data_IF_243973541716
#
_entry.id   IF_243973541716
#
_cell.length_a   1.000
_cell.length_b   1.000
_cell.length_c   1.000
_cell.angle_alpha   90.00
_cell.angle_beta   90.00
_cell.angle_gamma   90.00
#
_symmetry.space_group_name_H-M   'P 1'
#
loop_
_entity.id
_entity.type
_entity.pdbx_description
1 polymer ?
#
# COMPACT_ATOMS: atom_id res chain seq x y z
N UNK A 1 -22.91 6.85 -21.98
CA UNK A 1 -21.91 6.80 -21.38
C UNK A 1 -22.27 5.24 -20.88
N UNK A 2 -21.84 4.39 -21.33
CA UNK A 2 -21.85 2.64 -21.19
C UNK A 2 -20.14 2.72 -20.15
N UNK A 3 -19.79 2.83 -19.01
CA UNK A 3 -18.00 2.77 -18.60
C UNK A 3 -18.28 0.74 -18.12
N UNK A 4 -17.71 0.24 -19.21
CA UNK A 4 -17.23 -1.20 -18.62
C UNK A 4 -16.03 -1.61 -17.94
N UNK A 5 -16.47 -0.96 -16.59
CA UNK A 5 -14.94 -1.03 -15.33
C UNK A 5 -14.99 -2.45 -15.31
N UNK A 6 -13.71 -3.19 -15.22
CA UNK A 6 -13.29 -4.42 -15.22
C UNK A 6 -13.02 -4.14 -13.68
N UNK A 7 -13.76 -5.37 -13.03
CA UNK A 7 -13.25 -5.35 -11.61
C UNK A 7 -12.02 -5.51 -11.13
N UNK A 8 -10.83 -5.89 -11.52
CA UNK A 8 -9.66 -5.72 -11.13
C UNK A 8 -8.57 -4.82 -10.77
N UNK A 9 -9.46 -3.83 -11.06
CA UNK A 9 -8.49 -2.33 -10.40
C UNK A 9 -9.64 -1.24 -9.89
N UNK A 10 -10.66 -1.53 -8.51
CA UNK A 10 -11.68 -1.14 -8.23
C UNK A 10 -11.33 0.01 -7.99
N UNK A 11 -10.28 1.36 -8.05
CA UNK A 11 -10.04 2.10 -7.18
C UNK A 11 -9.49 3.53 -8.20
N UNK A 12 -9.43 3.16 -9.32
CA UNK A 12 -8.89 4.28 -10.40
C UNK A 12 -10.01 5.17 -11.01
N UNK A 13 -10.02 6.03 -11.00
CA UNK A 13 -10.72 6.75 -11.90
C UNK A 13 -10.20 7.35 -12.98
N UNK A 14 -9.88 7.24 -14.20
CA UNK A 14 -9.43 8.05 -15.58
C UNK A 14 -10.75 8.49 -16.13
N UNK A 15 -10.58 9.59 -16.36
CA UNK A 15 -11.44 10.54 -17.16
C UNK A 15 -11.09 11.85 -18.11
N UNK A 16 -11.24 12.29 -19.46
CA UNK A 16 -10.96 13.17 -20.25
C UNK A 16 -11.52 14.51 -20.09
N UNK A 17 -10.68 15.49 -19.86
CA UNK A 17 -11.44 16.65 -19.95
C UNK A 17 -10.36 17.33 -21.10
N UNK A 18 -11.52 18.14 -21.81
CA UNK A 18 -10.74 18.65 -23.07
C UNK A 18 -9.43 17.94 -23.72
N UNK A 19 -8.53 18.37 -24.26
CA UNK A 19 -7.29 17.32 -24.76
C UNK A 19 -6.23 16.61 -23.29
N UNK A 20 -6.90 16.83 -22.01
CA UNK A 20 -6.05 15.81 -20.76
C UNK A 20 -6.87 14.56 -20.66
N UNK A 21 -6.09 14.04 -20.11
CA UNK A 21 -6.41 12.56 -19.86
C UNK A 21 -6.12 12.86 -18.19
N UNK A 22 -7.36 12.60 -17.26
CA UNK A 22 -6.72 12.71 -15.86
C UNK A 22 -6.92 11.78 -15.34
N UNK A 23 -5.94 10.90 -14.63
CA UNK A 23 -5.84 9.92 -14.19
C UNK A 23 -5.94 10.21 -12.25
N UNK A 24 -7.44 9.82 -11.90
CA UNK A 24 -7.17 9.99 -10.22
C UNK A 24 -6.75 8.42 -9.79
N UNK A 25 -5.99 8.10 -8.77
CA UNK A 25 -5.98 7.09 -7.77
C UNK A 25 -7.00 7.42 -6.56
N UNK A 26 -8.20 6.86 -6.33
CA UNK A 26 -8.47 7.17 -5.06
C UNK A 26 -8.18 6.74 -3.68
N UNK A 27 -8.27 7.69 -3.07
CA UNK A 27 -8.11 7.26 -1.34
C UNK A 27 -7.46 5.98 -0.93
N UNK A 28 -5.65 6.30 -1.21
CA UNK A 28 -4.84 5.73 -0.40
C UNK A 28 -4.35 5.74 1.16
N UNK A 29 -4.81 4.69 1.47
CA UNK A 29 -5.04 4.58 2.95
C UNK A 29 -3.28 4.19 3.88
N UNK A 30 -2.57 4.37 3.42
CA UNK A 30 -1.19 3.66 3.63
C UNK A 30 -0.02 4.66 2.45
N UNK A 31 0.52 5.45 3.07
CA UNK A 31 2.07 6.39 2.30
C UNK A 31 2.49 5.21 1.49
N UNK A 32 2.63 5.73 -0.12
CA UNK A 32 3.37 4.55 -0.67
C UNK A 32 4.13 5.58 -1.81
N UNK A 33 5.63 5.65 -2.05
CA UNK A 33 6.16 6.40 -2.64
C UNK A 33 6.48 5.91 -3.91
N UNK A 34 5.89 4.47 -4.14
CA UNK A 34 6.08 4.50 -5.44
C UNK A 34 4.51 4.52 -6.47
N UNK A 35 3.98 5.52 -5.80
CA UNK A 35 3.28 6.04 -6.72
C UNK A 35 3.28 6.20 -7.75
N UNK A 36 3.98 7.09 -8.86
CA UNK A 36 4.83 7.38 -10.16
C UNK A 36 5.15 6.24 -10.77
N UNK A 37 5.27 4.91 -10.37
CA UNK A 37 6.09 4.19 -10.84
C UNK A 37 4.61 3.08 -11.22
N UNK A 38 3.79 3.10 -10.30
CA UNK A 38 2.44 2.18 -10.89
C UNK A 38 1.46 3.24 -11.25
N UNK A 39 1.56 4.37 -11.89
CA UNK A 39 1.05 5.86 -12.59
C UNK A 39 1.25 5.38 -13.81
N UNK A 40 3.15 5.05 -14.18
CA UNK A 40 3.45 4.91 -15.45
C UNK A 40 2.92 3.66 -16.43
N UNK A 41 2.66 2.29 -15.46
CA UNK A 41 1.50 1.16 -15.82
C UNK A 41 0.61 1.56 -16.59
N UNK A 42 -0.50 2.29 -16.06
CA UNK A 42 -1.87 2.78 -16.22
C UNK A 42 -1.72 3.96 -17.41
N UNK A 43 -0.76 5.05 -17.45
CA UNK A 43 -0.99 5.48 -18.49
C UNK A 43 -0.65 4.46 -19.83
N UNK A 44 0.50 3.99 -19.98
CA UNK A 44 0.79 3.22 -21.32
C UNK A 44 -0.43 2.02 -21.66
N UNK A 45 -0.94 1.30 -20.41
CA UNK A 45 -2.40 0.48 -20.61
C UNK A 45 -3.45 1.52 -21.12
N UNK A 46 -3.42 2.56 -20.60
CA UNK A 46 -4.77 3.58 -20.97
C UNK A 46 -4.61 4.00 -22.52
N UNK A 47 -3.37 4.59 -22.79
CA UNK A 47 -2.84 5.28 -24.17
C UNK A 47 -3.23 4.21 -25.67
N UNK A 48 -2.81 2.39 -25.36
CA UNK A 48 -2.55 1.69 -25.88
C UNK A 48 -4.24 1.26 -26.35
N UNK A 49 -4.90 1.73 -25.14
CA UNK A 49 -6.64 1.46 -25.76
C UNK A 49 -7.19 2.70 -26.63
N UNK A 50 -6.44 3.69 -26.34
CA UNK A 50 -7.13 4.70 -27.37
C UNK A 50 -6.79 4.79 -28.41
N UNK A 51 -5.69 4.16 -29.05
CA UNK A 51 -5.37 3.71 -30.08
C UNK A 51 -6.72 3.02 -30.97
N UNK A 52 -7.11 2.97 -31.78
CA UNK A 52 -7.64 2.49 -32.85
C UNK A 52 -7.30 1.38 -33.45
N UNK A 53 -6.11 1.51 -33.53
CA UNK A 53 -5.13 0.24 -34.11
C UNK A 53 -3.44 0.07 -33.79
N UNK A 54 -3.05 -0.73 -33.47
CA UNK A 54 -1.61 -0.80 -33.33
C UNK A 54 -0.56 -0.52 -34.20
N UNK A 55 -1.18 -0.84 -35.41
CA UNK A 55 -0.66 -0.22 -36.64
C UNK A 55 -0.33 1.18 -37.15
N UNK A 56 -0.93 1.88 -36.27
CA UNK A 56 -1.02 3.44 -36.09
C UNK A 56 0.64 4.02 -35.74
N UNK A 57 0.78 3.16 -34.79
CA UNK A 57 2.46 3.29 -34.12
C UNK A 57 3.91 2.96 -35.10
N UNK A 58 3.54 2.26 -36.44
CA UNK A 58 4.61 2.17 -37.51
C UNK A 58 4.55 3.05 -38.47
N UNK A 59 2.89 4.20 -38.02
CA UNK A 59 3.30 5.17 -39.06
C UNK A 59 4.50 6.49 -39.41
N UNK A 60 4.31 6.94 -39.85
CA UNK A 60 5.58 8.07 -40.14
C UNK A 60 5.11 9.25 -39.65
N UNK A 61 3.62 9.51 -39.53
CA UNK A 61 2.77 10.68 -39.35
C UNK A 61 3.20 10.54 -37.47
N UNK A 62 2.69 12.21 -36.75
CA UNK A 62 3.43 11.85 -35.41
C UNK A 62 1.42 11.25 -35.29
N UNK A 63 1.55 10.65 -33.93
CA UNK A 63 0.45 10.83 -33.24
C UNK A 63 0.29 11.86 -32.06
N UNK A 64 -0.65 12.50 -31.85
CA UNK A 64 -0.93 13.55 -30.79
C UNK A 64 -1.58 12.71 -29.77
N UNK A 65 -1.17 12.04 -28.62
CA UNK A 65 -2.18 11.83 -27.12
C UNK A 65 -2.33 13.08 -26.29
N UNK A 66 -3.57 12.28 -25.81
CA UNK A 66 -3.82 13.84 -24.31
C UNK A 66 -2.23 13.90 -23.48
N UNK A 67 -1.95 15.06 -23.31
CA UNK A 67 -1.53 14.99 -22.04
C UNK A 67 -1.84 14.48 -20.90
N UNK A 68 -1.24 13.77 -19.88
CA UNK A 68 -1.77 13.36 -18.41
C UNK A 68 -1.67 13.84 -17.32
N UNK A 69 -2.64 13.97 -16.51
CA UNK A 69 -2.53 14.10 -15.22
C UNK A 69 -2.48 13.54 -14.21
N UNK A 70 -2.10 13.55 -12.89
CA UNK A 70 -1.90 12.26 -11.85
C UNK A 70 -2.16 13.03 -10.30
N UNK A 71 -3.53 12.44 -10.30
CA UNK A 71 -3.35 12.58 -9.08
C UNK A 71 -3.92 11.71 -7.61
N UNK A 72 -3.58 11.89 -6.53
CA UNK A 72 -3.07 10.81 -5.28
C UNK A 72 -3.85 11.75 -4.21
N UNK A 73 -5.59 11.24 -3.49
CA UNK A 73 -5.87 11.68 -2.25
C UNK A 73 -5.02 10.69 -1.23
N UNK A 74 -4.67 10.91 -0.51
CA UNK A 74 -3.76 10.54 0.69
C UNK A 74 -4.78 11.00 1.97
N UNK A 75 -5.04 9.49 2.65
CA UNK A 75 -6.37 9.63 3.80
C UNK A 75 -5.67 8.57 5.20
N UNK A 76 -4.07 8.37 5.11
CA UNK A 76 -3.34 7.34 5.54
C UNK A 76 -3.30 8.30 7.24
N UNK A 77 -2.99 7.56 8.02
CA UNK A 77 -2.79 7.78 9.34
C UNK A 77 -1.11 8.84 9.73
N UNK A 78 -0.35 8.57 8.76
CA UNK A 78 1.08 8.74 8.82
C UNK A 78 0.91 10.66 8.46
N UNK A 79 1.52 10.84 8.89
CA UNK A 79 1.66 12.59 9.48
C UNK A 79 2.84 13.01 7.88
N UNK A 80 2.05 13.38 6.85
CA UNK A 80 2.61 13.83 5.32
C UNK A 80 1.57 15.33 4.80
N UNK A 81 2.48 16.02 4.25
CA UNK A 81 2.82 17.18 4.14
C UNK A 81 0.72 17.79 3.28
N UNK A 82 0.11 18.55 3.32
CA UNK A 82 -0.88 19.09 2.87
C UNK A 82 -0.90 18.76 1.50
N UNK A 83 0.15 19.26 0.47
CA UNK A 83 0.30 18.96 -1.14
C UNK A 83 2.03 18.50 -0.77
N UNK A 84 2.32 17.46 -2.10
CA UNK A 84 3.90 17.14 -2.52
C UNK A 84 3.32 17.04 -3.79
N UNK A 85 4.50 17.11 -4.53
CA UNK A 85 4.58 15.97 -5.93
C UNK A 85 5.22 14.99 -5.79
N UNK A 86 5.53 13.73 -5.70
CA UNK A 86 6.15 11.97 -5.94
C UNK A 86 6.45 12.39 -7.79
N UNK A 87 7.97 11.80 -7.75
CA UNK A 87 8.75 12.19 -8.90
C UNK A 87 9.07 10.81 -9.12
N UNK A 88 8.60 10.40 -10.58
CA UNK A 88 9.41 8.92 -10.90
C UNK A 88 10.56 9.05 -11.08
N UNK A 89 11.64 9.85 -11.21
CA UNK A 89 13.11 9.91 -11.16
C UNK A 89 13.41 9.87 -9.90
N UNK A 90 13.01 9.35 -8.79
CA UNK A 90 13.51 9.48 -7.25
C UNK A 90 13.83 8.21 -7.48
N UNK A 91 12.96 7.09 -7.72
CA UNK A 91 12.58 5.74 -7.93
C UNK A 91 14.24 5.32 -8.34
N UNK A 92 14.49 5.98 -9.53
CA UNK A 92 15.58 5.88 -10.27
C UNK A 92 17.11 5.75 -9.60
N UNK A 93 17.99 4.42 -9.65
CA UNK A 93 19.12 4.12 -8.99
C UNK A 93 20.14 5.12 -9.90
N UNK A 94 19.79 5.88 -10.42
CA UNK A 94 21.23 6.86 -11.20
C UNK A 94 20.06 8.20 -11.38
N UNK A 95 21.00 9.26 -11.55
CA UNK A 95 20.22 10.17 -12.09
C UNK A 95 20.03 10.29 -13.46
N UNK A 96 18.62 10.30 -14.01
CA UNK A 96 18.29 10.57 -15.34
C UNK A 96 16.83 11.54 -15.78
N UNK A 97 17.13 11.97 -16.85
CA UNK A 97 16.14 13.00 -17.23
C UNK A 97 15.45 12.16 -18.37
N UNK A 98 15.45 10.92 -18.71
CA UNK A 98 15.32 10.64 -20.32
C UNK A 98 13.83 10.27 -20.09
N UNK A 99 13.18 10.04 -18.74
CA UNK A 99 11.77 9.59 -18.38
C UNK A 99 11.13 10.56 -17.18
N UNK A 100 10.50 10.86 -16.82
CA UNK A 100 9.81 11.72 -15.74
C UNK A 100 8.42 11.77 -15.56
N UNK A 101 7.72 11.39 -14.76
CA UNK A 101 6.18 11.27 -14.63
C UNK A 101 6.20 11.94 -13.21
N UNK A 102 5.24 13.06 -12.91
CA UNK A 102 5.43 13.46 -11.02
C UNK A 102 3.81 13.57 -11.24
N UNK A 103 3.30 12.91 -10.04
CA UNK A 103 1.85 12.60 -9.49
C UNK A 103 1.88 13.68 -8.44
N UNK A 104 0.63 14.67 -8.59
CA UNK A 104 0.61 15.33 -7.11
C UNK A 104 -0.01 14.56 -6.37
N UNK A 105 0.15 14.90 -5.09
CA UNK A 105 -0.35 13.89 -4.14
C UNK A 105 -1.04 15.34 -3.15
N UNK A 106 -2.20 14.95 -2.42
CA UNK A 106 -2.74 16.25 -1.64
C UNK A 106 -3.39 14.92 -0.14
N UNK A 107 -2.86 15.44 1.30
CA UNK A 107 -3.27 14.92 1.97
C UNK A 107 -4.79 15.73 1.97
N UNK A 108 -5.62 14.21 2.22
CA UNK A 108 -7.35 15.03 2.42
C UNK A 108 -7.60 14.69 3.62
N UNK A 109 -6.54 14.58 5.23
CA UNK A 109 -6.79 14.41 6.19
C UNK A 109 -7.51 15.77 6.13
N UNK A 110 -8.66 15.70 7.35
CA UNK A 110 -9.21 16.54 7.87
C UNK A 110 -8.43 17.64 8.60
N UNK A 111 -8.18 18.83 7.99
CA UNK A 111 -7.45 20.11 8.76
C UNK A 111 -7.84 21.57 8.59
N UNK A 112 -8.28 22.75 9.58
CA UNK A 112 -8.47 23.72 8.83
C UNK A 112 -7.53 24.66 8.79
N UNK A 113 -6.88 24.45 7.62
CA UNK A 113 -5.55 25.13 7.65
C UNK A 113 -5.45 24.31 5.67
N UNK A 114 -6.34 23.48 5.62
CA UNK A 114 -6.10 22.92 4.10
C UNK A 114 -6.66 23.48 2.46
N UNK A 115 -5.90 24.25 2.07
CA UNK A 115 -6.71 25.12 0.96
C UNK A 115 -7.12 24.13 0.17
N UNK A 116 -6.99 22.87 -0.10
CA UNK A 116 -7.75 21.98 -0.91
C UNK A 116 -9.04 21.73 -0.73
N UNK A 117 -9.07 21.74 0.96
CA UNK A 117 -10.52 21.48 1.43
C UNK A 117 -10.92 22.60 1.52
N UNK A 118 -10.41 24.10 1.87
CA UNK A 118 -11.23 25.25 2.33
C UNK A 118 -11.50 25.69 0.59
N UNK A 119 -11.05 25.45 -1.01
CA UNK A 119 -11.89 25.17 -1.94
C UNK A 119 -13.11 24.00 -2.64
N UNK A 120 -13.13 23.12 -1.66
CA UNK A 120 -13.92 22.03 -2.10
C UNK A 120 -14.32 21.77 -1.20
N UNK A 121 -15.90 21.82 -1.71
CA UNK A 121 -17.33 21.38 -0.21
C UNK A 121 -16.97 20.45 -0.26
N UNK A 122 -17.28 19.28 -1.08
CA UNK A 122 -17.46 17.92 -1.51
C UNK A 122 -16.08 17.38 -0.56
N UNK A 123 -15.22 17.60 -0.57
CA UNK A 123 -14.17 16.98 -0.61
C UNK A 123 -13.60 17.29 1.52
N UNK A 124 -14.05 18.61 1.94
CA UNK A 124 -13.84 18.77 2.78
C UNK A 124 -15.33 17.70 3.97
N UNK A 125 -16.42 18.03 3.26
CA UNK A 125 -17.41 17.23 3.82
C UNK A 125 -16.87 15.73 4.06
N UNK A 126 -16.96 15.16 2.98
CA UNK A 126 -15.82 13.95 2.76
C UNK A 126 -14.61 13.99 4.18
N UNK A 127 -13.83 14.20 4.42
CA UNK A 127 -12.91 14.26 5.28
C UNK A 127 -13.24 14.68 6.80
N UNK A 128 -14.71 15.50 6.71
CA UNK A 128 -14.72 15.62 8.37
C UNK A 128 -15.98 13.81 8.13
N UNK A 129 -16.39 13.62 7.95
CA UNK A 129 -16.95 12.39 7.77
C UNK A 129 -16.00 11.14 8.57
N UNK A 130 -14.65 10.81 7.10
CA UNK A 130 -13.74 10.11 8.12
C UNK A 130 -13.09 10.54 9.18
N UNK A 131 -12.68 11.74 9.61
CA UNK A 131 -12.42 12.34 10.64
C UNK A 131 -13.05 11.66 11.94
N UNK A 132 -14.90 12.01 11.44
CA UNK A 132 -15.88 11.41 12.57
C UNK A 132 -15.66 10.10 12.89
N UNK A 133 -15.57 9.26 11.60
CA UNK A 133 -15.51 7.76 12.53
C UNK A 133 -14.12 7.66 12.69
N UNK A 134 -13.06 7.93 12.66
CA UNK A 134 -11.86 8.03 13.27
C UNK A 134 -11.80 8.19 15.08
N UNK A 135 -12.66 9.76 14.91
CA UNK A 135 -12.30 9.97 16.55
C UNK A 135 -13.31 9.13 17.32
N UNK A 136 -14.34 8.38 16.47
CA UNK A 136 -15.26 7.26 17.25
C UNK A 136 -14.61 6.26 17.72
N UNK A 137 -13.88 5.50 16.64
CA UNK A 137 -12.98 4.49 17.12
C UNK A 137 -11.82 4.91 18.10
N UNK A 138 -11.18 5.67 18.07
CA UNK A 138 -10.41 6.36 19.00
C UNK A 138 -11.15 6.35 20.07
N UNK A 139 -11.80 6.76 20.40
CA UNK A 139 -12.91 6.60 21.67
C UNK A 139 -13.77 5.68 22.46
N UNK A 140 -12.93 3.94 21.64
CA UNK A 140 -13.74 2.73 21.63
C UNK A 140 -14.63 2.39 21.10
N UNK A 141 -15.16 3.01 20.11
CA UNK A 141 -17.16 2.83 19.60
C UNK A 141 -16.45 1.56 18.52
N UNK A 142 -17.53 0.71 18.57
CA UNK A 142 -17.28 -0.62 17.54
C UNK A 142 -17.65 0.59 15.83
N UNK A 143 -16.46 -0.05 14.85
CA UNK A 143 -16.58 0.36 13.71
C UNK A 143 -18.25 0.44 13.01
N UNK A 144 -18.62 -0.04 13.31
CA UNK A 144 -20.42 0.33 13.01
C UNK A 144 -20.82 1.19 13.80
N UNK A 145 -20.85 1.06 14.47
CA UNK A 145 -21.20 2.35 15.51
C UNK A 145 -20.79 3.68 15.23
N UNK A 146 -19.30 3.55 14.88
CA UNK A 146 -18.58 4.78 14.59
C UNK A 146 -19.02 5.28 13.17
N UNK A 147 -19.11 4.80 12.79
CA UNK A 147 -19.95 5.25 11.18
C UNK A 147 -21.07 5.48 11.39
N UNK A 148 -21.77 4.89 12.24
CA UNK A 148 -23.43 5.45 11.97
C UNK A 148 -23.75 6.60 12.82
N UNK A 149 -22.76 6.68 14.13
CA UNK A 149 -22.53 8.45 14.60
C UNK A 149 -21.53 9.08 13.79
N UNK A 150 -21.16 9.28 12.90
CA UNK A 150 -20.49 9.94 12.01
C UNK A 150 -21.27 10.16 10.81
N UNK A 151 -22.22 9.42 9.94
CA UNK A 151 -23.07 9.74 9.19
C UNK A 151 -24.26 10.56 10.29
N UNK A 152 -25.15 10.33 11.38
CA UNK A 152 -25.77 11.09 11.70
C UNK A 152 -25.44 12.29 12.05
N UNK A 153 -24.04 12.67 13.03
CA UNK A 153 -23.24 13.57 12.99
C UNK A 153 -23.70 14.34 11.67
N UNK A 154 -22.77 13.71 10.38
CA UNK A 154 -22.86 14.20 9.12
C UNK A 154 -24.86 14.78 8.57
N UNK A 155 -25.49 14.25 8.91
CA UNK A 155 -26.93 14.64 8.63
C UNK A 155 -27.33 15.66 9.67
N UNK A 156 -27.06 15.93 10.82
CA UNK A 156 -27.63 17.20 11.73
C UNK A 156 -26.46 18.52 11.93
N UNK A 157 -25.35 18.34 10.90
CA UNK A 157 -24.44 19.27 10.67
C UNK A 157 -24.67 20.02 9.51
N UNK A 158 -25.62 19.40 8.40
CA UNK A 158 -25.95 19.58 6.96
C UNK A 158 -24.47 19.47 5.94
N UNK A 159 -23.63 18.19 6.48
CA UNK A 159 -22.78 17.82 5.63
C UNK A 159 -22.95 17.00 5.05
N UNK A 160 -23.30 16.97 3.69
CA UNK A 160 -23.31 16.41 2.64
C UNK A 160 -24.95 15.25 2.74
N UNK A 161 -25.51 16.03 3.95
CA UNK A 161 -26.82 15.55 4.53
C UNK A 161 -27.95 14.63 3.66
N UNK A 162 -28.63 15.54 2.35
CA UNK A 162 -28.87 15.11 1.33
C UNK A 162 -28.65 13.64 1.16
N UNK A 163 -26.86 13.58 0.83
CA UNK A 163 -26.13 12.38 0.00
C UNK A 163 -26.27 11.13 1.04
N UNK A 164 -25.89 11.95 2.00
CA UNK A 164 -26.64 10.48 3.53
C UNK A 164 -27.96 9.91 3.43
N UNK A 165 -29.20 11.31 3.46
CA UNK A 165 -30.19 10.95 3.59
C UNK A 165 -30.39 9.70 2.10
N UNK A 166 -30.27 9.90 1.37
CA UNK A 166 -30.34 9.18 0.27
C UNK A 166 -29.26 7.48 -0.04
N UNK A 167 -28.13 7.81 0.35
CA UNK A 167 -27.34 6.53 0.14
C UNK A 167 -26.77 5.74 1.34
N UNK A 168 -27.39 6.16 2.75
CA UNK A 168 -26.64 5.91 3.90
C UNK A 168 -26.55 4.42 4.21
N UNK A 169 -27.28 3.74 3.28
CA UNK A 169 -26.93 2.20 3.78
C UNK A 169 -25.40 1.58 2.32
N UNK A 170 -25.67 2.47 1.62
CA UNK A 170 -24.68 2.11 0.52
C UNK A 170 -23.26 2.36 0.69
N UNK A 171 -23.12 3.97 1.96
CA UNK A 171 -22.12 4.12 2.30
C UNK A 171 -21.57 3.60 3.68
N UNK A 172 -22.73 3.26 4.35
CA UNK A 172 -21.98 2.56 5.54
C UNK A 172 -21.74 1.03 5.21
N UNK A 173 -22.37 0.61 4.31
CA UNK A 173 -21.68 -0.86 3.83
C UNK A 173 -20.28 -0.86 2.76
N UNK A 174 -19.98 -0.04 2.20
CA UNK A 174 -18.68 0.35 1.58
C UNK A 174 -17.53 0.79 2.64
N UNK A 175 -17.75 1.57 3.67
CA UNK A 175 -17.01 2.40 4.59
C UNK A 175 -16.74 1.08 5.27
N UNK A 176 -17.85 -0.01 5.78
CA UNK A 176 -17.26 -0.92 7.04
C UNK A 176 -17.00 -2.14 6.20
N UNK A 177 -17.18 -2.66 4.83
CA UNK A 177 -16.65 -3.41 3.98
C UNK A 177 -14.94 -2.82 3.99
N UNK A 178 -14.24 -1.96 3.20
CA UNK A 178 -13.11 -1.52 3.29
C UNK A 178 -12.03 -1.28 4.65
N UNK A 179 -12.59 -0.95 5.83
CA UNK A 179 -11.95 -1.00 7.25
C UNK A 179 -11.85 -2.34 7.29
N UNK A 180 -12.87 -3.24 7.74
CA UNK A 180 -12.95 -4.75 7.75
C UNK A 180 -11.56 -5.21 6.94
N UNK A 181 -11.57 -5.34 5.67
CA UNK A 181 -10.39 -5.42 5.15
C UNK A 181 -9.38 -5.00 5.19
N UNK A 182 -9.31 -3.61 5.78
CA UNK A 182 -7.59 -2.90 6.28
C UNK A 182 -7.20 -3.82 7.61
N UNK A 183 -8.32 -4.08 8.34
CA UNK A 183 -7.89 -4.76 9.83
C UNK A 183 -7.54 -5.83 9.51
N UNK A 184 -8.41 -7.20 8.71
CA UNK A 184 -7.69 -8.10 8.23
C UNK A 184 -6.32 -8.22 8.11
N UNK A 185 -5.59 -6.82 7.08
CA UNK A 185 -4.64 -6.96 5.84
C UNK A 185 -3.17 -6.88 7.45
N UNK A 186 -3.86 -6.27 8.53
CA UNK A 186 -3.07 -5.73 9.05
C UNK A 186 -2.81 -6.54 10.37
N UNK A 187 -3.61 -7.52 10.78
CA UNK A 187 -3.48 -8.43 11.71
C UNK A 187 -2.70 -9.79 11.00
N UNK A 188 -2.74 -9.97 9.74
CA UNK A 188 -2.61 -10.92 8.90
C UNK A 188 -1.04 -10.63 8.76
N UNK A 189 -0.86 -8.99 8.62
CA UNK A 189 0.86 -8.65 8.90
C UNK A 189 1.38 -8.41 10.53
N UNK A 190 0.71 -8.15 11.18
CA UNK A 190 1.33 -8.55 12.66
C UNK A 190 1.48 -10.15 12.78
N UNK A 191 1.02 -11.02 12.07
CA UNK A 191 0.56 -12.61 12.63
C UNK A 191 2.17 -12.47 11.83
N UNK A 192 2.31 -12.38 10.36
CA UNK A 192 3.09 -12.42 9.88
C UNK A 192 4.94 -12.25 10.34
N UNK A 193 4.71 -11.45 10.41
CA UNK A 193 5.90 -10.44 11.30
C UNK A 193 6.26 -11.81 12.77
N UNK A 194 5.22 -11.54 13.72
CA UNK A 194 5.34 -12.26 14.74
C UNK A 194 5.94 -14.07 14.27
N UNK A 195 5.13 -14.81 13.49
CA UNK A 195 5.67 -16.02 12.73
C UNK A 195 7.39 -15.72 12.00
N UNK A 196 7.45 -14.51 11.47
CA UNK A 196 8.90 -13.95 10.95
C UNK A 196 10.21 -14.29 12.17
N UNK A 197 9.46 -13.54 12.81
CA UNK A 197 10.64 -12.97 14.24
C UNK A 197 11.04 -15.05 14.98
N UNK A 198 9.78 -15.99 15.20
CA UNK A 198 9.68 -17.02 15.81
C UNK A 198 10.35 -17.95 14.62
N UNK A 199 10.14 -18.15 13.59
CA UNK A 199 11.42 -19.06 12.41
C UNK A 199 12.30 -18.52 12.76
N UNK A 200 12.81 -16.76 12.50
CA UNK A 200 13.82 -16.30 12.34
C UNK A 200 15.07 -16.92 13.47
N UNK A 201 14.25 -16.63 14.36
CA UNK A 201 15.06 -17.01 16.07
C UNK A 201 15.60 -18.97 16.19
N UNK A 202 14.50 -19.35 16.08
CA UNK A 202 14.73 -21.16 15.76
C UNK A 202 16.12 -21.10 14.35
N UNK A 203 16.22 -20.82 13.51
CA UNK A 203 16.98 -20.59 12.42
C UNK A 203 18.16 -20.08 12.64
N UNK A 204 18.57 -18.90 13.74
CA UNK A 204 19.86 -18.36 14.27
C UNK A 204 19.99 -19.13 15.33
N UNK A 205 19.31 -19.35 15.98
CA UNK A 205 19.73 -20.97 17.07
C UNK A 205 20.34 -22.01 16.65
N UNK A 206 19.53 -22.64 15.23
CA UNK A 206 20.13 -24.02 14.96
C UNK A 206 21.59 -23.32 13.95
N UNK A 207 21.52 -22.03 13.57
CA UNK A 207 23.24 -22.00 12.65
C UNK A 207 23.80 -21.18 13.80
N UNK A 208 23.85 -20.68 14.81
CA UNK A 208 24.68 -20.92 16.13
C UNK A 208 25.17 -21.94 16.51
N UNK A 209 24.12 -22.88 17.00
CA UNK A 209 24.88 -23.98 17.64
C UNK A 209 25.53 -25.26 16.12
N UNK A 210 25.15 -25.51 14.63
CA UNK A 210 26.34 -26.10 13.80
C UNK A 210 27.13 -25.00 13.63
N UNK A 211 27.31 -23.68 14.19
CA UNK A 211 28.47 -22.96 14.13
C UNK A 211 30.23 -23.51 14.86
N UNK A 212 29.41 -23.66 16.21
CA UNK A 212 29.33 -23.77 17.52
C UNK A 212 30.25 -25.60 17.18
N UNK A 213 29.19 -26.49 16.82
CA UNK A 213 29.63 -27.64 16.85
C UNK A 213 30.98 -27.78 15.57
N UNK A 214 30.80 -26.76 14.62
CA UNK A 214 32.07 -27.07 13.95
C UNK A 214 33.50 -26.72 13.86
N UNK A 215 32.79 -25.86 14.84
CA UNK A 215 34.47 -25.22 15.93
C UNK A 215 35.12 -26.04 16.18
N UNK A 216 34.09 -26.77 17.33
CA UNK A 216 34.56 -28.06 18.47
C UNK A 216 34.99 -29.09 17.43
N UNK A 217 34.64 -29.58 16.63
CA UNK A 217 34.88 -30.29 15.74
C UNK A 217 36.40 -30.27 14.63
N UNK A 218 36.69 -28.93 14.76
CA UNK A 218 37.55 -28.21 14.14
C UNK A 218 39.01 -28.72 14.91
N UNK A 219 38.88 -28.29 16.31
CA UNK A 219 39.63 -28.19 17.59
C UNK A 219 40.13 -29.68 18.18
N UNK A 220 39.02 -30.51 17.30
CA UNK A 220 39.79 -32.40 17.77
C UNK A 220 38.81 -32.77 18.85
N UNK A 221 37.86 -32.18 19.50
CA UNK A 221 37.16 -32.24 20.73
C UNK A 221 36.07 -34.10 20.13
N UNK A 222 36.31 -35.15 21.22
CA UNK A 222 35.08 -35.79 20.76
C UNK A 222 33.63 -36.05 21.08
N UNK A 223 33.39 -36.38 20.22
CA UNK A 223 32.37 -36.26 19.52
C UNK A 223 31.09 -36.44 20.92
N UNK A 224 31.22 -37.25 21.84
CA UNK A 224 30.29 -37.07 23.20
C UNK A 224 30.26 -35.95 23.73
N UNK A 225 31.71 -35.08 23.62
CA UNK A 225 31.58 -34.15 24.42
C UNK A 225 30.57 -32.87 23.51
N UNK A 226 30.94 -33.11 22.43
CA UNK A 226 30.41 -32.06 21.36
C UNK A 226 28.70 -32.54 21.32
N UNK A 227 28.07 -33.52 21.31
CA UNK A 227 26.72 -33.70 21.43
C UNK A 227 25.99 -33.26 22.70
N UNK A 228 26.91 -33.30 23.49
CA UNK A 228 26.38 -33.07 25.28
C UNK A 228 26.43 -31.86 25.47
N UNK A 229 27.66 -30.85 24.49
CA UNK A 229 27.76 -29.59 24.74
C UNK A 229 26.91 -28.52 23.71
N UNK A 230 26.24 -29.58 22.21
CA UNK A 230 25.62 -28.73 21.60
C UNK A 230 24.69 -29.41 21.39
N UNK A 231 23.60 -30.05 22.47
CA UNK A 231 22.37 -30.83 22.34
C UNK A 231 22.56 -31.05 20.80
N UNK A 232 23.19 -31.73 20.11
CA UNK A 232 22.54 -32.39 18.84
C UNK A 232 22.98 -33.71 18.11
N UNK A 233 22.34 -34.26 17.48
CA UNK A 233 22.42 -35.75 17.64
C UNK A 233 23.43 -35.41 16.95
N UNK A 234 23.99 -37.38 17.25
CA UNK A 234 25.10 -37.70 16.86
C UNK A 234 25.10 -37.92 15.02
N UNK A 235 24.30 -38.47 14.49
CA UNK A 235 24.16 -37.89 13.41
C UNK A 235 23.96 -36.99 12.78
N UNK A 236 23.63 -35.42 13.35
CA UNK A 236 23.79 -34.10 12.83
C UNK A 236 25.33 -33.88 12.71
N UNK A 237 25.90 -34.56 14.31
CA UNK A 237 27.10 -33.98 14.04
C UNK A 237 28.14 -34.48 13.00
N UNK A 238 27.90 -35.82 12.78
CA UNK A 238 28.59 -36.46 11.70
C UNK A 238 28.19 -35.56 10.51
N UNK A 239 26.73 -35.28 10.07
CA UNK A 239 26.57 -34.43 8.99
C UNK A 239 27.21 -33.27 8.93
N UNK A 240 27.16 -32.35 9.99
CA UNK A 240 28.23 -31.24 10.10
C UNK A 240 29.82 -31.52 9.36
N UNK A 241 30.21 -32.59 9.88
CA UNK A 241 31.69 -32.92 9.39
C UNK A 241 31.96 -33.14 8.46
N UNK A 242 31.14 -34.55 7.51
CA UNK A 242 31.13 -34.40 6.59
C UNK A 242 30.73 -33.52 5.54
N UNK A 243 29.76 -32.83 5.77
CA UNK A 243 29.43 -31.45 4.40
C UNK A 243 30.88 -30.67 4.86
N UNK A 244 31.94 -30.77 5.47
CA UNK A 244 32.90 -29.86 6.09
C UNK A 244 34.13 -30.26 5.62
N UNK A 245 34.20 -31.59 5.10
CA UNK A 245 35.22 -32.48 4.67
C UNK A 245 36.43 -32.81 6.22
N UNK A 246 35.78 -32.94 7.08
CA UNK A 246 36.27 -32.96 8.33
C UNK A 246 36.61 -34.68 8.24
N UNK A 247 37.38 -35.29 9.01
CA UNK A 247 37.64 -36.48 9.07
C UNK A 247 37.24 -37.09 10.39
N UNK A 248 35.85 -38.30 10.57
CA UNK A 248 35.37 -38.39 11.13
C UNK A 248 35.88 -39.99 12.18
#
# INVERSE_FOLDING_TARGET
MRGVFFNDIKNDISFRIGDRDIIIMEHQSSWNPNMPLRMLWYIAKLYSRQLDSLELIYRSSLIHIPAPEFYVFYNGSQDEPDDQKLRLSSAFSHAADSLELTVNCYNINYSTQNKLLDSCYELRCYSIFVQKVRDGIQDGLELKTAIRQAITYCKTHDILADYFQKNESEVFDMVNFKWDQKRALEVAKEDGFADGIAVGEIRGERKATRKIALSLLKKGLPVGVITDSTNLSLEDVRKIAKDNGLAF
#
